data_IF_293769862287
#
_entry.id   IF_293769862287
#
_cell.length_a   1.000
_cell.length_b   1.000
_cell.length_c   1.000
_cell.angle_alpha   90.00
_cell.angle_beta   90.00
_cell.angle_gamma   90.00
#
_symmetry.space_group_name_H-M   'P 1'
#
loop_
_entity.id
_entity.type
_entity.pdbx_description
1 polymer ?
#
# COMPACT_ATOMS: atom_id res chain seq x y z
N UNK A 1 14.41 23.19 14.47
CA UNK A 1 13.41 22.51 14.99
C UNK A 1 12.92 21.25 13.74
N UNK A 2 13.09 20.37 13.87
CA UNK A 2 13.33 19.24 12.63
C UNK A 2 11.78 18.57 12.35
N UNK A 3 10.63 19.29 11.94
CA UNK A 3 9.70 18.57 11.49
C UNK A 3 9.08 18.88 10.37
N UNK A 4 10.04 19.83 9.50
CA UNK A 4 9.75 19.69 7.87
C UNK A 4 10.57 18.66 7.24
N UNK A 5 11.20 17.82 7.64
CA UNK A 5 11.74 16.56 7.35
C UNK A 5 10.86 15.76 6.98
N UNK A 6 9.66 14.94 8.04
CA UNK A 6 9.04 14.17 7.87
C UNK A 6 7.73 14.56 6.82
N UNK A 7 7.53 16.11 6.20
CA UNK A 7 6.33 16.03 5.36
C UNK A 7 6.52 16.03 4.31
N UNK A 8 8.07 16.29 3.41
CA UNK A 8 8.04 16.17 2.35
C UNK A 8 8.29 14.83 1.79
N UNK A 9 8.51 13.47 2.75
CA UNK A 9 8.60 12.10 2.47
C UNK A 9 7.06 11.11 2.39
N UNK A 10 5.77 12.28 3.06
CA UNK A 10 4.71 11.92 3.01
C UNK A 10 3.76 11.91 1.62
N UNK A 11 4.50 12.83 0.60
CA UNK A 11 3.78 13.44 -0.47
C UNK A 11 3.85 13.32 -1.88
N UNK A 12 5.58 12.53 -2.05
CA UNK A 12 6.00 11.97 -3.28
C UNK A 12 6.23 10.56 -3.25
N UNK A 13 5.64 9.76 -3.71
CA UNK A 13 5.81 8.51 -4.19
C UNK A 13 6.57 8.60 -5.40
N UNK A 14 8.03 7.85 -5.54
CA UNK A 14 8.52 7.40 -6.24
C UNK A 14 8.30 6.59 -7.16
N UNK A 15 8.48 7.16 -8.82
CA UNK A 15 7.26 6.62 -9.46
C UNK A 15 7.89 4.67 -9.75
N UNK A 16 8.78 4.31 -9.13
CA UNK A 16 9.12 2.74 -8.54
C UNK A 16 8.20 2.05 -7.21
N UNK A 17 7.85 3.36 -6.66
CA UNK A 17 6.94 2.89 -5.27
C UNK A 17 5.49 2.91 -5.85
N UNK A 18 4.92 3.94 -6.66
CA UNK A 18 3.58 3.13 -7.48
C UNK A 18 3.52 2.69 -8.42
N UNK A 19 4.48 1.92 -8.76
CA UNK A 19 4.37 0.74 -9.76
C UNK A 19 4.47 -0.47 -8.71
N UNK A 20 5.31 -0.11 -7.70
CA UNK A 20 5.09 -1.55 -6.70
C UNK A 20 3.52 -1.67 -6.04
N UNK A 21 3.02 -0.58 -5.50
CA UNK A 21 1.94 -0.42 -5.00
C UNK A 21 0.79 -1.22 -5.82
N UNK A 22 0.90 -0.44 -7.68
CA UNK A 22 0.13 -1.09 -8.86
C UNK A 22 0.45 -2.10 -8.96
N UNK A 23 1.81 -2.98 -8.94
CA UNK A 23 1.95 -4.33 -9.18
C UNK A 23 0.99 -5.32 -8.18
N UNK A 24 1.15 -4.96 -6.68
CA UNK A 24 0.56 -5.99 -5.71
C UNK A 24 -1.11 -5.14 -5.96
N UNK A 25 -1.75 -4.41 -5.84
CA UNK A 25 -2.70 -4.03 -5.97
C UNK A 25 -3.52 -5.37 -7.63
N UNK A 26 -2.95 -4.87 -8.95
CA UNK A 26 -3.14 -5.91 -9.78
C UNK A 26 -2.70 -7.20 -9.54
N UNK A 27 -2.28 -7.84 -8.79
CA UNK A 27 -2.64 -9.09 -8.22
C UNK A 27 -3.36 -9.44 -7.39
N UNK A 28 -3.73 -8.64 -6.45
CA UNK A 28 -4.72 -9.02 -6.11
C UNK A 28 -6.62 -8.65 -6.10
N UNK A 29 -6.48 -7.46 -6.48
CA UNK A 29 -7.99 -6.81 -7.65
C UNK A 29 -8.66 -8.40 -8.07
N UNK A 30 -7.82 -9.19 -8.49
CA UNK A 30 -8.49 -10.55 -9.20
C UNK A 30 -9.25 -11.49 -7.98
N UNK A 31 -9.21 -11.61 -6.59
CA UNK A 31 -9.50 -12.22 -5.56
C UNK A 31 -10.97 -11.39 -4.99
N UNK A 32 -10.58 -10.04 -5.16
CA UNK A 32 -11.76 -9.00 -4.43
C UNK A 32 -13.03 -8.97 -5.53
N UNK A 33 -13.73 -8.15 -5.14
CA UNK A 33 -14.93 -7.53 -5.85
C UNK A 33 -14.39 -6.41 -6.29
N UNK A 34 -15.38 -5.48 -7.26
CA UNK A 34 -15.10 -3.97 -7.84
C UNK A 34 -15.66 -3.19 -6.12
N UNK A 35 -16.35 -3.60 -5.66
CA UNK A 35 -16.66 -2.90 -4.17
C UNK A 35 -15.63 -2.97 -3.37
N UNK A 36 -14.56 -3.95 -3.20
CA UNK A 36 -13.69 -4.27 -1.99
C UNK A 36 -12.09 -3.61 -2.78
N UNK A 37 -11.98 -3.17 -3.54
CA UNK A 37 -11.04 -3.30 -4.21
C UNK A 37 -10.56 -1.67 -3.89
N UNK A 38 -11.33 -0.18 -3.48
CA UNK A 38 -10.95 0.44 -2.81
C UNK A 38 -10.33 0.33 -1.45
N UNK A 39 -11.31 -0.81 -0.38
CA UNK A 39 -10.53 -0.69 0.81
C UNK A 39 -9.14 -1.72 0.55
N UNK A 40 -8.80 -2.70 -0.52
CA UNK A 40 -7.91 -3.08 -0.52
C UNK A 40 -6.53 -2.23 -0.84
N UNK A 41 -6.98 -1.23 -2.05
CA UNK A 41 -6.01 -0.13 -2.04
C UNK A 41 -5.67 0.92 -1.02
N UNK A 42 -6.62 1.05 0.26
CA UNK A 42 -6.12 1.63 1.10
C UNK A 42 -5.48 0.65 1.92
N UNK A 43 -5.85 -0.78 1.87
CA UNK A 43 -5.03 -1.45 3.01
C UNK A 43 -2.99 -1.83 2.18
N UNK A 44 -2.88 -1.64 1.22
CA UNK A 44 -1.80 -1.69 0.66
C UNK A 44 -0.91 -0.65 0.68
N UNK A 45 -1.84 0.87 1.13
CA UNK A 45 -1.45 2.31 1.41
C UNK A 45 -0.85 2.30 2.69
N UNK A 46 -2.02 1.58 3.76
CA UNK A 46 -1.78 1.63 4.77
C UNK A 46 -0.52 0.70 5.24
N UNK A 47 -0.24 -0.37 5.32
CA UNK A 47 0.89 -1.30 5.04
C UNK A 47 2.40 -0.51 4.61
N UNK A 48 2.61 0.33 3.51
CA UNK A 48 3.37 0.96 2.83
C UNK A 48 3.70 1.67 3.73
N UNK A 49 2.81 3.13 4.11
CA UNK A 49 3.10 3.90 4.72
C UNK A 49 3.54 3.20 6.81
N UNK A 50 3.31 1.46 6.97
CA UNK A 50 3.60 1.25 8.04
C UNK A 50 5.20 0.73 8.26
N UNK A 51 6.00 1.51 6.74
CA UNK A 51 7.39 1.28 6.39
C UNK A 51 7.39 -0.54 5.63
N UNK A 52 6.48 -1.17 5.38
CA UNK A 52 6.24 -2.72 4.35
C UNK A 52 6.39 -2.07 3.20
N UNK A 53 8.00 -2.43 2.64
CA UNK A 53 7.97 -1.93 0.78
C UNK A 53 8.57 -3.42 0.59
N UNK A 54 8.44 -4.33 0.80
CA UNK A 54 8.64 -5.98 -0.04
C UNK A 54 7.35 -6.30 -0.59
N UNK A 55 7.68 -6.29 -1.58
CA UNK A 55 6.24 -7.04 -2.49
C UNK A 55 5.32 -8.03 -2.09
N UNK A 56 6.29 -9.28 -1.57
CA UNK A 56 5.47 -10.26 -0.83
C UNK A 56 4.83 -10.07 -0.04
N UNK A 57 5.44 -9.43 1.19
CA UNK A 57 5.01 -8.82 2.62
C UNK A 57 3.90 -8.06 2.18
N UNK A 58 3.90 -6.93 1.37
CA UNK A 58 2.46 -6.83 0.88
C UNK A 58 1.13 -7.03 0.90
N UNK A 59 1.81 -8.10 -0.79
CA UNK A 59 0.78 -9.23 -0.89
C UNK A 59 0.48 -9.80 0.03
N UNK A 60 0.80 -10.22 1.31
CA UNK A 60 0.39 -11.20 2.23
C UNK A 60 -0.70 -10.58 3.28
N UNK A 61 -0.05 -9.58 3.77
CA UNK A 61 -0.79 -8.72 4.64
C UNK A 61 -1.65 -8.09 4.43
N UNK A 62 -1.98 -7.20 2.84
CA UNK A 62 -3.12 -6.92 1.89
C UNK A 62 -3.82 -7.77 2.02
N UNK A 63 -4.00 -9.21 1.38
CA UNK A 63 -4.54 -10.67 1.57
C UNK A 63 -5.98 -10.27 2.46
N UNK A 64 -4.90 -10.58 4.03
CA UNK A 64 -5.61 -10.46 5.32
C UNK A 64 -6.85 -9.32 5.51
N UNK A 65 -7.89 -9.38 6.06
CA UNK A 65 -8.63 -8.19 6.56
C UNK A 65 -7.76 -7.58 7.57
N UNK A 66 -7.49 -6.76 7.56
CA UNK A 66 -7.27 -5.91 8.55
C UNK A 66 -7.45 -6.23 9.84
N UNK A 67 -7.19 -7.22 10.35
CA UNK A 67 -7.77 -7.88 11.75
C UNK A 67 -8.21 -7.06 12.69
N UNK A 68 -9.77 -7.18 13.41
CA UNK A 68 -10.12 -6.17 14.38
C UNK A 68 -9.62 -6.13 15.33
#
# INVERSE_FOLDING_TARGET
MPIRHKAHEAGSFDPSEVELLGRVFDQLKTDFRTEERDALASRIIANYMAGIKDEIELLTLSKQPLGR
#
